data_IF_206843700364
#
_entry.id   IF_206843700364
#
_cell.length_a   1.000
_cell.length_b   1.000
_cell.length_c   1.000
_cell.angle_alpha   90.00
_cell.angle_beta   90.00
_cell.angle_gamma   90.00
#
_symmetry.space_group_name_H-M   'P 1'
#
loop_
_entity.id
_entity.type
_entity.pdbx_description
1 polymer ?
#
# COMPACT_ATOMS: atom_id res chain seq x y z
N UNK A 1 -43.21 48.90 78.46
CA UNK A 1 -44.45 48.77 77.82
C UNK A 1 -43.76 48.33 76.36
N UNK A 2 -44.33 47.83 75.76
CA UNK A 2 -43.97 47.41 74.01
C UNK A 2 -43.36 47.93 73.26
N UNK A 3 -43.07 47.36 71.89
CA UNK A 3 -43.24 46.83 71.42
C UNK A 3 -43.11 46.94 70.04
N UNK A 4 -42.61 45.70 69.15
CA UNK A 4 -42.41 45.63 67.75
C UNK A 4 -41.52 47.36 66.95
N UNK A 5 -40.62 46.59 65.88
CA UNK A 5 -41.12 45.93 64.77
C UNK A 5 -40.30 45.83 63.75
N UNK A 6 -39.76 45.06 62.85
CA UNK A 6 -39.04 44.65 62.17
C UNK A 6 -37.95 45.34 61.36
N UNK A 7 -36.74 44.91 61.14
CA UNK A 7 -36.29 44.75 59.75
C UNK A 7 -35.01 42.97 59.70
N UNK A 8 -35.39 42.81 58.60
CA UNK A 8 -35.08 41.45 58.60
C UNK A 8 -33.98 41.78 57.76
N UNK A 9 -32.58 40.81 58.15
CA UNK A 9 -31.44 40.73 57.64
C UNK A 9 -31.19 39.01 57.42
N UNK A 10 -30.80 38.68 56.18
CA UNK A 10 -30.25 37.34 55.77
C UNK A 10 -29.14 37.03 56.38
N UNK A 11 -28.99 35.95 57.22
CA UNK A 11 -27.44 35.30 57.47
C UNK A 11 -26.62 35.08 56.18
N UNK A 12 -24.89 35.29 56.71
CA UNK A 12 -24.36 35.32 55.72
C UNK A 12 -24.00 33.75 55.67
N UNK A 13 -23.63 33.74 53.80
CA UNK A 13 -23.48 32.49 52.92
C UNK A 13 -22.10 31.81 53.82
N UNK A 14 -21.62 30.62 53.83
CA UNK A 14 -20.26 30.31 54.33
C UNK A 14 -19.56 30.12 52.94
N UNK A 15 -17.89 30.74 53.19
CA UNK A 15 -16.95 30.78 52.32
C UNK A 15 -16.58 29.71 52.30
N UNK A 16 -16.79 29.04 50.89
CA UNK A 16 -16.19 27.59 50.43
C UNK A 16 -14.77 27.48 50.46
N UNK A 17 -14.10 26.95 51.33
CA UNK A 17 -12.74 26.84 51.89
C UNK A 17 -12.41 25.90 50.27
N UNK A 18 -11.66 26.11 49.65
CA UNK A 18 -10.95 25.59 48.67
C UNK A 18 -9.57 24.68 48.90
N UNK A 19 -9.79 23.79 49.78
CA UNK A 19 -8.93 22.63 49.86
C UNK A 19 -8.82 22.25 48.57
N UNK A 20 -7.59 22.33 47.77
CA UNK A 20 -7.17 21.31 46.86
C UNK A 20 -6.83 20.17 47.26
N UNK A 21 -7.61 19.28 46.80
CA UNK A 21 -7.11 18.27 47.27
C UNK A 21 -6.45 17.75 46.17
N UNK A 22 -5.24 17.29 45.99
CA UNK A 22 -4.85 16.18 45.47
C UNK A 22 -5.23 15.51 44.74
N UNK A 23 -5.78 14.94 43.63
CA UNK A 23 -5.70 13.97 43.00
C UNK A 23 -4.24 13.18 43.11
N UNK A 24 -4.70 11.73 43.24
CA UNK A 24 -3.39 10.91 43.26
C UNK A 24 -3.32 10.72 41.59
N UNK A 25 -1.82 11.25 41.48
CA UNK A 25 -1.54 10.79 39.93
C UNK A 25 -1.29 9.47 39.96
N UNK A 26 -2.43 9.39 38.40
CA UNK A 26 -2.51 8.31 37.98
C UNK A 26 -0.99 7.89 37.42
N UNK A 27 -0.41 6.47 37.77
CA UNK A 27 0.71 5.99 37.32
C UNK A 27 0.74 6.06 35.89
N UNK A 28 1.64 6.64 35.49
CA UNK A 28 2.55 6.57 33.97
C UNK A 28 1.01 5.90 32.64
N UNK A 29 1.17 7.23 31.93
CA UNK A 29 0.89 7.32 30.88
C UNK A 29 1.62 7.67 30.03
N UNK A 30 2.31 6.17 29.66
CA UNK A 30 3.74 6.27 28.82
C UNK A 30 4.11 4.99 28.57
N UNK A 31 2.87 4.47 28.25
CA UNK A 31 2.66 2.74 27.80
C UNK A 31 2.21 2.77 26.55
N UNK A 32 1.63 3.44 26.12
CA UNK A 32 0.45 3.60 24.90
C UNK A 32 0.60 2.61 23.43
N UNK A 33 0.37 0.94 23.76
CA UNK A 33 0.80 0.48 22.89
C UNK A 33 0.51 0.67 21.45
N UNK A 34 1.52 1.07 20.85
CA UNK A 34 1.32 1.41 19.23
C UNK A 34 0.48 0.65 18.48
N UNK A 35 -0.30 0.96 18.07
CA UNK A 35 -1.31 0.47 16.86
C UNK A 35 -0.11 0.86 15.41
N UNK A 36 0.12 -0.01 15.12
CA UNK A 36 0.65 0.04 13.25
C UNK A 36 -0.06 -0.87 12.11
N UNK A 37 0.17 -1.24 11.11
CA UNK A 37 0.24 -1.76 9.95
C UNK A 37 1.21 -2.15 9.28
N UNK A 38 0.87 -3.05 8.77
CA UNK A 38 1.78 -3.83 7.18
C UNK A 38 1.01 -4.27 5.96
N UNK A 39 1.18 -3.84 4.99
CA UNK A 39 0.95 -4.06 3.67
C UNK A 39 1.68 -5.04 2.86
N UNK A 40 1.07 -6.13 2.03
CA UNK A 40 2.10 -7.42 1.22
C UNK A 40 0.79 -7.36 0.31
N UNK A 41 1.53 -7.64 -1.25
CA UNK A 41 1.17 -8.10 -2.08
C UNK A 41 0.66 -9.66 -2.16
N UNK A 42 -0.43 -9.78 -2.71
CA UNK A 42 -1.06 -11.25 -2.97
C UNK A 42 -1.83 -11.26 -3.89
N UNK A 43 -1.40 -12.49 -5.29
CA UNK A 43 -2.00 -12.93 -6.35
C UNK A 43 -3.70 -12.89 -6.02
N UNK A 44 -4.26 -12.81 -7.55
CA UNK A 44 -5.72 -13.31 -7.18
C UNK A 44 -6.27 -14.37 -6.90
N UNK A 45 -5.50 -15.44 -6.95
CA UNK A 45 -5.81 -16.56 -6.56
C UNK A 45 -5.73 -16.64 -4.68
N UNK A 46 -4.56 -16.17 -4.20
CA UNK A 46 -3.97 -15.88 -3.45
C UNK A 46 -5.18 -15.16 -2.26
N UNK A 47 -5.65 -14.31 -2.85
CA UNK A 47 -6.57 -13.40 -2.04
C UNK A 47 -8.23 -13.91 -2.37
N UNK A 48 -8.35 -14.68 -3.30
CA UNK A 48 -9.14 -15.84 -2.97
C UNK A 48 -9.72 -16.70 -2.08
N UNK A 49 -8.70 -17.31 -1.53
CA UNK A 49 -8.03 -17.82 -0.61
C UNK A 49 -8.37 -17.65 0.55
N UNK A 50 -7.68 -16.79 1.19
CA UNK A 50 -7.37 -15.88 2.46
C UNK A 50 -9.11 -15.45 2.17
N UNK A 51 -9.84 -14.59 1.88
CA UNK A 51 -10.99 -14.30 1.93
C UNK A 51 -11.77 -15.18 2.85
N UNK A 52 -11.90 -16.83 1.49
CA UNK A 52 -12.80 -17.44 1.70
C UNK A 52 -14.26 -17.49 1.02
N UNK A 53 -14.80 -19.01 1.27
CA UNK A 53 -16.17 -19.32 1.41
C UNK A 53 -16.99 -18.25 1.67
N UNK A 54 -17.82 -17.19 1.33
CA UNK A 54 -18.54 -16.26 2.23
C UNK A 54 -17.64 -15.66 3.10
N UNK A 55 -16.09 -15.07 3.08
CA UNK A 55 -15.09 -14.37 4.19
C UNK A 55 -15.23 -15.01 5.31
N UNK A 56 -15.52 -16.48 5.47
CA UNK A 56 -15.47 -17.46 6.21
C UNK A 56 -13.66 -17.24 7.24
N UNK A 57 -12.93 -17.43 6.16
CA UNK A 57 -11.54 -17.69 6.29
C UNK A 57 -10.71 -16.22 7.10
N UNK A 58 -11.37 -15.67 6.38
CA UNK A 58 -10.44 -14.17 6.72
C UNK A 58 -11.47 -13.65 7.58
N UNK A 59 -12.46 -13.60 8.54
CA UNK A 59 -13.15 -13.52 9.46
C UNK A 59 -12.61 -14.07 10.51
N UNK A 60 -12.28 -16.04 10.33
CA UNK A 60 -11.69 -16.18 11.45
C UNK A 60 -10.29 -16.15 12.00
N UNK A 61 -9.69 -15.16 10.49
CA UNK A 61 -7.88 -14.61 10.78
C UNK A 61 -7.76 -13.39 11.92
N UNK A 62 -9.37 -12.76 11.70
CA UNK A 62 -9.31 -11.81 12.45
C UNK A 62 -9.52 -12.09 13.85
N UNK A 63 -10.60 -12.73 14.13
CA UNK A 63 -11.23 -13.45 15.26
C UNK A 63 -9.95 -14.53 16.23
N UNK A 64 -9.19 -14.76 15.17
CA UNK A 64 -7.64 -15.63 16.06
C UNK A 64 -6.70 -14.98 16.37
N UNK A 65 -6.31 -13.76 15.48
CA UNK A 65 -4.96 -12.85 15.50
C UNK A 65 -5.29 -11.81 16.52
N UNK A 66 -6.97 -10.66 16.53
CA UNK A 66 -7.37 -9.71 16.94
C UNK A 66 -6.81 -8.55 16.31
N UNK A 67 -6.24 -9.09 15.50
CA UNK A 67 -6.07 -7.61 14.04
C UNK A 67 -7.22 -7.35 12.55
N UNK A 68 -7.14 -6.33 12.55
CA UNK A 68 -8.10 -5.96 11.37
C UNK A 68 -7.13 -6.31 9.89
N UNK A 69 -8.26 -6.97 9.74
CA UNK A 69 -7.53 -7.63 7.97
C UNK A 69 -8.55 -6.96 6.74
N UNK A 70 -7.88 -6.27 6.52
CA UNK A 70 -8.27 -5.68 5.00
C UNK A 70 -8.12 -5.82 3.58
N UNK A 71 -8.81 -6.13 2.38
CA UNK A 71 -8.18 -6.56 0.85
C UNK A 71 -8.54 -5.59 -0.01
N UNK A 72 -7.81 -5.49 -0.74
CA UNK A 72 -8.08 -4.28 -2.03
C UNK A 72 -9.20 -5.15 -3.10
N UNK A 73 -9.75 -4.08 -3.76
CA UNK A 73 -11.08 -5.34 -4.39
C UNK A 73 -10.40 -5.73 -5.46
N UNK A 74 -11.19 -6.83 -5.93
CA UNK A 74 -10.81 -7.65 -7.42
C UNK A 74 -10.13 -7.03 -8.13
N UNK A 75 -10.32 -5.43 -8.98
CA UNK A 75 -9.98 -5.04 -9.96
C UNK A 75 -8.99 -3.85 -9.33
N UNK A 76 -8.67 -3.88 -8.20
CA UNK A 76 -7.63 -3.00 -7.52
C UNK A 76 -6.64 -3.37 -7.03
N UNK A 77 -5.41 -3.23 -7.97
CA UNK A 77 -4.38 -4.15 -8.14
C UNK A 77 -3.11 -2.98 -7.85
N UNK A 78 -2.21 -4.00 -7.08
CA UNK A 78 -0.78 -2.92 -6.93
C UNK A 78 -0.16 -2.44 -8.19
N UNK A 79 0.31 -1.24 -8.49
CA UNK A 79 0.37 -0.64 -9.52
C UNK A 79 1.49 -1.10 -10.72
N UNK A 80 1.48 -1.82 -12.19
CA UNK A 80 2.44 -2.03 -12.70
C UNK A 80 2.55 -4.05 -11.71
N UNK A 81 1.44 -4.14 -11.64
CA UNK A 81 1.50 -5.92 -10.81
C UNK A 81 -0.15 -6.42 -11.12
N UNK A 82 -0.34 -7.84 -11.25
CA UNK A 82 -1.59 -8.33 -11.10
C UNK A 82 -1.85 -8.54 -9.24
N UNK A 83 -1.26 -8.04 -8.82
CA UNK A 83 -1.67 -8.38 -6.95
C UNK A 83 -2.36 -7.08 -6.32
N UNK A 84 -3.03 -8.11 -5.31
CA UNK A 84 -4.10 -7.62 -4.60
C UNK A 84 -3.52 -7.39 -3.56
N UNK A 85 -3.65 -6.40 -2.96
CA UNK A 85 -3.75 -5.38 -1.82
C UNK A 85 -3.82 -6.22 -0.33
N UNK A 86 -3.01 -6.99 0.61
CA UNK A 86 -3.18 -7.05 1.73
C UNK A 86 -2.98 -5.94 2.97
N UNK A 87 -4.32 -5.45 3.71
CA UNK A 87 -3.40 -4.56 4.59
C UNK A 87 -3.92 -5.22 6.14
N UNK A 88 -2.47 -5.47 7.14
CA UNK A 88 -3.37 -5.91 8.87
C UNK A 88 -2.62 -4.71 9.49
N UNK A 89 -3.33 -4.00 10.39
CA UNK A 89 -3.38 -3.26 11.40
C UNK A 89 -3.98 -3.82 12.46
N UNK A 90 -3.05 -3.66 13.84
CA UNK A 90 -3.37 -3.67 14.99
C UNK A 90 -2.10 -3.44 15.64
N UNK A 91 -1.91 -4.04 16.94
CA UNK A 91 -0.76 -4.11 17.97
C UNK A 91 0.34 -5.61 16.72
N UNK A 92 1.46 -5.55 17.02
CA UNK A 92 2.88 -6.20 16.75
C UNK A 92 2.49 -7.44 17.23
N UNK A 93 1.77 -7.90 18.33
CA UNK A 93 1.36 -9.20 18.70
C UNK A 93 0.49 -10.05 17.39
N UNK A 94 -0.54 -8.82 17.50
CA UNK A 94 -2.02 -9.23 16.43
C UNK A 94 -1.16 -9.20 14.86
N UNK A 95 -0.47 -7.99 14.84
CA UNK A 95 -0.17 -8.35 13.11
C UNK A 95 0.73 -9.65 13.10
N UNK A 96 1.83 -10.02 13.80
CA UNK A 96 2.35 -11.20 13.62
C UNK A 96 1.69 -12.57 13.68
N UNK A 97 0.76 -12.49 14.43
CA UNK A 97 -0.32 -13.89 14.20
C UNK A 97 -1.26 -13.36 13.05
N UNK A 98 -1.58 -12.69 12.86
CA UNK A 98 -2.47 -12.62 11.58
C UNK A 98 -1.60 -13.15 10.20
N UNK A 99 -0.42 -12.57 10.34
CA UNK A 99 0.57 -12.41 9.35
C UNK A 99 0.88 -14.12 9.17
N UNK A 100 1.30 -14.75 10.27
CA UNK A 100 1.85 -16.65 10.63
C UNK A 100 0.47 -16.81 9.82
N UNK A 101 -0.75 -16.84 10.12
CA UNK A 101 -2.07 -17.60 9.42
C UNK A 101 -1.73 -17.21 8.25
N UNK A 102 -2.08 -16.36 7.73
CA UNK A 102 -1.60 -16.04 6.37
C UNK A 102 -1.09 -16.45 5.62
N UNK A 103 0.48 -16.71 6.27
CA UNK A 103 1.56 -17.35 5.40
C UNK A 103 1.24 -18.98 5.70
N UNK A 104 1.34 -19.70 6.97
CA UNK A 104 0.57 -20.96 6.52
C UNK A 104 -0.16 -21.24 5.77
N UNK A 105 -1.50 -20.48 5.74
CA UNK A 105 -2.72 -20.72 4.50
C UNK A 105 -2.17 -21.22 3.19
N UNK A 106 -0.98 -19.68 2.61
CA UNK A 106 -0.70 -19.54 0.93
C UNK A 106 0.55 -20.88 1.11
N UNK A 107 1.37 -21.02 1.93
CA UNK A 107 2.25 -22.66 1.40
C UNK A 107 1.56 -23.61 1.76
N UNK A 108 0.34 -24.24 2.38
CA UNK A 108 -0.38 -25.17 2.56
C UNK A 108 -1.02 -25.57 1.15
N UNK A 109 -1.53 -24.35 0.79
CA UNK A 109 -2.08 -24.17 -0.98
C UNK A 109 -1.21 -24.50 -2.18
N UNK A 110 0.06 -23.91 -2.12
CA UNK A 110 1.49 -23.96 -2.55
C UNK A 110 1.59 -25.79 -2.58
N UNK A 111 1.57 -25.93 -1.61
CA UNK A 111 2.00 -27.63 -1.85
C UNK A 111 1.12 -28.46 -2.63
N UNK A 112 -0.08 -28.23 -2.68
CA UNK A 112 -1.02 -28.97 -3.45
C UNK A 112 -0.46 -28.62 -4.90
N UNK A 113 -0.05 -28.05 -4.80
CA UNK A 113 0.91 -27.70 -6.74
C UNK A 113 2.16 -27.98 -6.85
N UNK A 114 2.67 -29.68 -6.54
CA UNK A 114 4.02 -30.09 -6.55
C UNK A 114 5.39 -29.28 -7.17
N UNK A 115 5.16 -27.80 -6.23
CA UNK A 115 6.97 -27.15 -6.46
C UNK A 115 7.11 -27.72 -5.29
N UNK A 116 8.52 -27.92 -5.52
CA UNK A 116 9.71 -28.66 -4.53
C UNK A 116 10.69 -27.91 -3.92
N UNK A 117 10.27 -26.40 -3.61
CA UNK A 117 11.11 -25.28 -3.03
C UNK A 117 9.99 -24.78 -1.97
N UNK A 118 10.53 -25.36 -0.50
CA UNK A 118 8.96 -24.63 0.95
C UNK A 118 9.96 -23.25 0.51
N UNK A 119 10.29 -22.67 -0.04
CA UNK A 119 10.71 -21.71 -0.08
C UNK A 119 9.64 -20.20 -0.45
N UNK A 120 9.14 -19.66 0.03
CA UNK A 120 7.40 -18.57 -0.30
C UNK A 120 8.54 -17.54 -0.25
N UNK A 121 7.78 -16.75 -1.17
CA UNK A 121 8.56 -15.42 -1.41
C UNK A 121 6.85 -14.14 -0.98
N UNK A 122 7.74 -13.34 -0.49
CA UNK A 122 6.51 -12.15 -0.05
C UNK A 122 7.15 -10.92 -0.30
N UNK A 123 5.98 -10.18 -0.84
CA UNK A 123 6.34 -8.94 -1.62
C UNK A 123 5.45 -7.76 -0.46
N UNK A 124 6.58 -7.42 0.37
CA UNK A 124 5.81 -5.72 1.56
C UNK A 124 6.02 -4.43 0.17
N UNK A 125 4.89 -3.75 0.68
CA UNK A 125 4.58 -2.45 0.59
C UNK A 125 5.11 -1.52 1.50
N UNK A 126 5.94 -0.87 1.14
CA UNK A 126 6.92 -0.07 2.17
C UNK A 126 7.12 1.46 1.70
N UNK A 127 6.59 2.39 2.16
CA UNK A 127 6.47 3.83 1.95
C UNK A 127 8.12 4.23 1.80
N UNK A 128 9.25 4.73 0.51
CA UNK A 128 10.35 5.26 -0.07
C UNK A 128 10.70 5.95 1.46
N UNK A 129 10.34 6.61 2.09
CA UNK A 129 10.51 7.33 3.22
C UNK A 129 10.98 6.50 4.47
N UNK A 130 10.09 5.34 4.56
CA UNK A 130 10.95 4.53 5.81
C UNK A 130 11.95 3.43 5.18
N UNK A 131 12.11 3.43 3.92
CA UNK A 131 12.78 2.18 2.96
C UNK A 131 14.58 3.04 3.29
N UNK A 132 14.57 4.05 4.06
CA UNK A 132 16.12 4.77 4.47
C UNK A 132 16.17 3.89 5.93
N UNK A 133 15.50 3.53 6.98
CA UNK A 133 15.90 2.75 7.76
C UNK A 133 15.63 1.34 7.67
N UNK A 134 15.01 1.10 6.73
CA UNK A 134 15.59 -0.72 6.56
C UNK A 134 16.75 -0.97 6.09
N UNK A 135 16.98 -0.06 4.68
CA UNK A 135 18.61 -0.08 4.21
C UNK A 135 19.56 0.65 4.86
N UNK A 136 19.67 1.71 6.10
CA UNK A 136 20.61 1.62 6.75
C UNK A 136 22.23 2.43 6.16
N UNK A 137 22.48 3.03 6.96
CA UNK A 137 23.49 3.90 6.35
C UNK A 137 24.90 2.50 5.68
N UNK A 138 24.99 2.68 4.45
CA UNK A 138 25.86 2.05 3.79
C UNK A 138 24.95 0.47 3.49
N UNK A 139 24.26 0.25 3.73
CA UNK A 139 23.38 -0.68 3.40
C UNK A 139 23.51 -1.86 5.17
N UNK A 140 24.19 -1.14 6.18
CA UNK A 140 24.53 -1.72 7.23
C UNK A 140 23.52 -2.62 8.00
N UNK A 141 21.86 -2.16 7.69
CA UNK A 141 20.84 -2.54 8.59
C UNK A 141 20.13 -3.79 7.85
N UNK A 142 19.96 -3.56 6.51
CA UNK A 142 19.64 -4.68 5.41
C UNK A 142 20.36 -5.51 5.47
N UNK A 143 21.88 -5.87 5.72
CA UNK A 143 22.94 -6.72 5.78
C UNK A 143 22.31 -7.88 7.07
N UNK A 144 22.52 -6.83 8.12
CA UNK A 144 21.72 -7.43 9.71
C UNK A 144 20.51 -8.21 9.62
N UNK A 145 19.61 -7.01 8.77
CA UNK A 145 18.07 -7.99 8.82
C UNK A 145 18.37 -9.61 7.99
N UNK A 146 19.01 -9.62 6.83
CA UNK A 146 19.40 -10.71 6.04
C UNK A 146 20.13 -11.77 6.85
N UNK A 147 21.33 -11.01 7.71
CA UNK A 147 21.82 -11.92 8.56
C UNK A 147 21.65 -12.55 9.57
N UNK A 148 20.49 -11.76 10.31
CA UNK A 148 19.44 -11.84 11.23
C UNK A 148 18.44 -12.95 11.37
N UNK A 149 17.26 -12.77 9.94
CA UNK A 149 16.55 -13.48 9.53
C UNK A 149 16.74 -15.12 8.92
N UNK A 150 17.92 -15.08 8.60
CA UNK A 150 18.26 -16.06 7.12
C UNK A 150 17.51 -16.16 5.70
N UNK A 151 16.87 -14.88 6.07
CA UNK A 151 15.83 -14.51 4.00
C UNK A 151 16.73 -13.92 3.41
N UNK A 152 16.33 -14.06 2.03
CA UNK A 152 16.68 -13.47 1.02
C UNK A 152 16.14 -12.09 1.21
N UNK A 153 16.18 -11.11 1.24
CA UNK A 153 16.04 -9.49 1.77
C UNK A 153 16.38 -8.81 0.29
N UNK A 154 15.06 -8.10 -0.73
CA UNK A 154 15.46 -7.65 -1.70
C UNK A 154 14.65 -6.08 -1.90
N UNK A 155 15.38 -4.95 -2.23
CA UNK A 155 14.21 -3.41 -2.31
C UNK A 155 14.18 -3.40 -3.29
N UNK A 156 13.21 -2.93 -4.10
CA UNK A 156 12.87 -2.21 -5.77
C UNK A 156 13.61 -1.53 -5.59
N UNK A 157 14.40 -1.14 -7.00
CA UNK A 157 15.14 0.06 -7.00
C UNK A 157 14.56 1.74 -6.87
N UNK A 158 14.65 3.00 -6.60
CA UNK A 158 14.42 4.38 -6.67
C UNK A 158 13.66 4.54 -7.95
N UNK A 159 14.36 4.16 -9.18
CA UNK A 159 14.00 4.41 -10.36
C UNK A 159 12.36 4.11 -10.72
N UNK A 160 12.00 3.03 -9.94
CA UNK A 160 10.81 2.08 -10.58
C UNK A 160 9.17 3.21 -9.49
N UNK A 161 9.50 3.86 -9.87
CA UNK A 161 8.10 5.07 -9.57
C UNK A 161 6.88 4.17 -9.94
N UNK A 162 6.01 3.48 -8.97
CA UNK A 162 4.79 2.93 -9.49
C UNK A 162 3.56 4.03 -9.59
N UNK A 163 3.20 4.21 -11.25
CA UNK A 163 2.38 4.74 -11.14
C UNK A 163 2.49 6.38 -10.62
N UNK A 164 3.50 7.20 -10.11
CA UNK A 164 3.10 8.56 -9.44
C UNK A 164 3.47 8.02 -7.70
N UNK A 165 3.24 6.52 -7.34
CA UNK A 165 2.50 6.26 -5.54
C UNK A 165 4.50 6.49 -5.55
N UNK A 166 4.93 7.12 -3.92
CA UNK A 166 5.87 6.82 -3.19
C UNK A 166 6.38 5.96 -2.51
N UNK A 167 6.45 4.22 -3.37
CA UNK A 167 6.28 3.06 -2.40
C UNK A 167 6.95 2.06 -2.99
N UNK A 168 7.82 1.39 -2.23
CA UNK A 168 8.57 0.23 -3.08
C UNK A 168 8.07 -0.69 -2.25
N UNK A 169 8.79 -2.00 -3.11
CA UNK A 169 8.28 -3.03 -2.57
C UNK A 169 9.76 -3.74 -2.15
N UNK A 170 9.39 -4.50 -0.71
CA UNK A 170 10.71 -5.21 -0.35
C UNK A 170 10.34 -6.31 -0.13
N UNK A 171 10.94 -7.39 -0.95
CA UNK A 171 10.71 -9.02 -1.28
C UNK A 171 11.66 -9.45 -0.41
N UNK A 172 11.03 -10.47 0.39
CA UNK A 172 11.17 -11.46 1.01
C UNK A 172 11.05 -12.80 0.49
N UNK A 173 12.54 -13.80 1.02
CA UNK A 173 11.85 -15.06 0.20
C UNK A 173 12.63 -16.16 1.87
N UNK A 174 11.67 -16.88 1.63
CA UNK A 174 12.90 -17.78 3.07
C UNK A 174 11.16 -19.01 3.35
N UNK A 175 11.77 -19.73 4.25
CA UNK A 175 10.64 -20.76 5.01
C UNK A 175 9.78 -19.94 5.75
N UNK A 176 9.03 -20.54 6.30
CA UNK A 176 7.54 -19.75 7.12
C UNK A 176 8.66 -19.14 8.72
N UNK A 177 9.58 -19.80 9.07
CA UNK A 177 10.57 -19.41 10.02
C UNK A 177 11.06 -18.18 9.49
N UNK A 178 11.71 -18.31 8.79
CA UNK A 178 12.46 -17.35 8.01
C UNK A 178 11.84 -16.09 7.94
N UNK A 179 10.72 -16.19 7.11
CA UNK A 179 10.02 -15.13 6.72
C UNK A 179 9.29 -14.35 8.18
N UNK A 180 8.84 -15.14 8.84
CA UNK A 180 8.75 -14.39 10.27
C UNK A 180 9.49 -13.92 11.02
N UNK A 181 10.49 -14.13 11.06
CA UNK A 181 11.99 -13.51 11.76
C UNK A 181 12.26 -11.85 10.97
N UNK A 182 12.53 -12.36 9.29
CA UNK A 182 12.27 -10.75 8.67
C UNK A 182 11.59 -9.93 9.17
N UNK A 183 10.07 -10.61 9.01
CA UNK A 183 9.10 -9.50 9.08
C UNK A 183 8.90 -8.91 10.30
N UNK A 184 8.82 -9.65 11.36
CA UNK A 184 9.46 -9.21 13.01
C UNK A 184 10.38 -8.19 12.92
N UNK A 185 11.61 -8.63 12.52
CA UNK A 185 12.80 -7.45 11.98
C UNK A 185 12.39 -5.75 11.19
N UNK A 186 11.90 -6.44 10.15
CA UNK A 186 11.21 -5.32 9.30
C UNK A 186 10.01 -4.27 9.93
N UNK A 187 9.17 -4.72 10.44
CA UNK A 187 8.27 -4.11 11.52
C UNK A 187 8.84 -3.32 12.23
N UNK A 188 10.03 -3.97 13.33
CA UNK A 188 10.62 -2.91 14.18
C UNK A 188 11.37 -1.57 14.19
N UNK A 189 11.96 -2.13 12.56
CA UNK A 189 12.74 -1.25 12.05
C UNK A 189 11.79 0.00 11.19
N UNK A 190 10.67 -0.06 10.79
CA UNK A 190 9.92 0.14 9.99
C UNK A 190 8.84 1.38 11.14
N UNK A 191 8.45 0.49 12.26
CA UNK A 191 7.88 1.17 13.53
C UNK A 191 8.51 2.29 13.98
N UNK A 192 10.14 2.09 13.88
CA UNK A 192 11.01 3.75 14.24
C UNK A 192 10.98 4.71 13.73
N UNK A 193 10.44 4.38 12.42
CA UNK A 193 9.83 5.98 11.64
C UNK A 193 8.90 6.89 11.83
N UNK A 194 9.25 7.71 11.82
CA UNK A 194 7.53 8.48 12.13
C UNK A 194 7.02 9.01 10.98
N UNK A 195 7.42 9.14 9.73
CA UNK A 195 6.84 9.00 8.80
C UNK A 195 6.08 7.65 7.92
N UNK A 196 6.15 6.48 8.78
CA UNK A 196 5.34 4.87 8.39
C UNK A 196 4.11 5.34 9.08
N UNK A 197 4.17 5.93 10.24
CA UNK A 197 2.60 6.23 10.99
C UNK A 197 1.60 7.17 10.15
N UNK A 198 1.88 8.15 9.30
CA UNK A 198 1.49 9.10 8.71
C UNK A 198 0.55 8.11 7.54
N UNK A 199 1.06 7.03 7.11
CA UNK A 199 0.96 6.31 6.06
C UNK A 199 -0.70 5.29 6.68
N UNK A 200 -0.24 5.02 8.14
CA UNK A 200 -1.51 4.67 8.41
C UNK A 200 -2.93 4.60 8.02
N UNK A 201 -3.51 5.92 7.60
CA UNK A 201 -4.98 5.94 7.71
C UNK A 201 -5.29 6.19 5.90
N UNK A 202 -4.28 6.06 5.29
CA UNK A 202 -4.78 6.11 3.92
C UNK A 202 -5.24 4.76 3.53
N UNK A 203 -6.80 5.01 2.66
CA UNK A 203 -7.27 4.16 1.99
C UNK A 203 -6.38 2.87 1.20
N UNK A 204 -6.83 2.24 0.29
CA UNK A 204 -6.04 1.21 -0.90
C UNK A 204 -6.44 2.76 -1.97
N UNK A 205 -4.62 3.41 -2.00
CA UNK A 205 -4.52 4.38 -2.97
C UNK A 205 -4.24 4.39 -4.69
N UNK A 206 -4.60 2.68 -4.68
CA UNK A 206 -4.60 2.28 -5.96
C UNK A 206 -5.43 1.81 -7.21
N UNK A 207 -6.60 1.96 -6.82
CA UNK A 207 -7.82 2.13 -7.52
C UNK A 207 -7.54 2.73 -8.10
N UNK A 208 -7.99 2.34 -9.54
CA UNK A 208 -8.13 3.17 -10.77
C UNK A 208 -9.05 4.36 -10.41
N UNK A 209 -8.52 5.53 -9.93
CA UNK A 209 -9.44 6.54 -9.09
C UNK A 209 -8.74 8.43 -8.81
N UNK A 210 -7.56 8.18 -9.32
CA UNK A 210 -6.90 9.63 -9.67
C UNK A 210 -7.33 10.07 -11.00
N UNK A 211 -8.16 9.97 -10.79
CA UNK A 211 -8.89 10.89 -11.88
C UNK A 211 -9.57 12.18 -10.70
N UNK A 212 -8.86 13.00 -10.60
CA UNK A 212 -8.52 14.11 -10.62
C UNK A 212 -8.10 15.19 -11.10
N UNK A 213 -8.59 15.66 -12.52
CA UNK A 213 -8.03 16.83 -13.55
C UNK A 213 -7.31 18.29 -12.04
N UNK A 214 -6.29 19.22 -12.51
CA UNK A 214 -6.84 20.46 -11.58
C UNK A 214 -8.06 21.20 -12.10
N UNK A 215 -9.08 21.45 -10.95
CA UNK A 215 -10.00 22.25 -11.86
C UNK A 215 -11.54 21.17 -12.17
N UNK A 216 -12.10 20.70 -10.97
CA UNK A 216 -14.07 20.51 -11.17
C UNK A 216 -14.28 20.71 -10.11
N UNK A 217 -14.90 21.73 -9.09
CA UNK A 217 -15.87 21.97 -8.53
C UNK A 217 -17.21 20.68 -7.99
N UNK A 218 -16.88 19.87 -7.21
CA UNK A 218 -18.16 19.25 -6.66
C UNK A 218 -18.23 19.74 -5.40
N UNK A 219 -19.63 20.57 -5.50
CA UNK A 219 -20.40 20.83 -3.64
C UNK A 219 -20.42 20.25 -3.01
N UNK A 220 -19.95 20.55 -1.87
CA UNK A 220 -19.77 20.58 -0.65
C UNK A 220 -21.19 21.27 -0.19
N UNK A 221 -22.32 20.64 0.38
CA UNK A 221 -23.61 21.75 1.05
C UNK A 221 -23.11 22.10 2.37
N UNK A 222 -22.78 23.09 2.16
CA UNK A 222 -22.33 24.17 3.67
C UNK A 222 -22.66 25.80 3.46
N UNK A 223 -23.44 26.09 3.84
CA UNK A 223 -24.00 27.15 4.55
C UNK A 223 -22.64 28.74 4.51
N UNK A 224 -23.57 29.57 3.68
CA UNK A 224 -22.72 30.78 4.32
C UNK A 224 -21.67 31.55 3.82
N UNK A 225 -21.93 33.01 2.64
CA UNK A 225 -20.80 33.91 2.70
C UNK A 225 -20.01 34.71 1.59
N UNK A 226 -20.72 35.70 0.75
CA UNK A 226 -20.56 36.58 0.52
C UNK A 226 -19.55 36.97 -0.71
N UNK A 227 -19.49 36.96 -1.82
CA UNK A 227 -18.81 38.11 -2.54
C UNK A 227 -17.08 38.29 -2.81
N UNK A 228 -17.15 38.26 -4.25
CA UNK A 228 -15.50 38.64 -4.85
C UNK A 228 -15.58 38.46 -5.96
N UNK A 229 -15.21 39.72 -7.25
CA UNK A 229 -15.16 39.81 -8.40
C UNK A 229 -14.00 39.19 -8.74
N UNK A 230 -13.92 38.56 -10.79
CA UNK A 230 -13.21 38.62 -11.62
C UNK A 230 -11.66 39.03 -11.84
N UNK A 231 -10.90 38.39 -12.19
CA UNK A 231 -9.76 38.87 -13.37
C UNK A 231 -9.04 37.91 -13.92
N UNK A 232 -9.17 37.47 -15.22
CA UNK A 232 -8.64 36.71 -15.82
C UNK A 232 -7.60 37.63 -16.84
N UNK A 233 -5.66 37.27 -16.69
CA UNK A 233 -4.67 37.48 -17.54
C UNK A 233 -4.05 36.12 -17.90
N UNK A 234 -4.11 35.74 -19.32
CA UNK A 234 -3.13 35.04 -20.27
C UNK A 234 -1.91 35.30 -20.59
N UNK A 235 -0.59 34.44 -20.31
CA UNK A 235 0.20 34.79 -21.22
C UNK A 235 1.98 34.85 -20.50
N UNK A 236 2.52 34.08 -21.54
CA UNK A 236 4.15 34.17 -21.50
C UNK A 236 4.90 33.37 -20.91
N UNK A 237 5.53 32.40 -21.79
CA UNK A 237 6.75 31.43 -21.64
C UNK A 237 8.13 32.28 -21.49
N UNK A 238 8.92 31.98 -21.23
CA UNK A 238 10.27 32.20 -21.09
C UNK A 238 11.58 31.37 -20.07
N UNK A 239 12.49 30.56 -21.00
CA UNK A 239 12.91 29.71 -20.98
C UNK A 239 14.78 29.90 -20.24
N UNK A 240 15.49 29.69 -19.38
CA UNK A 240 16.64 29.90 -18.88
C UNK A 240 16.69 28.66 -18.68
N UNK A 241 17.49 27.31 -18.83
CA UNK A 241 18.84 26.68 -18.99
C UNK A 241 19.27 26.35 -17.79
N UNK A 242 19.79 25.22 -17.45
CA UNK A 242 20.51 23.97 -16.92
C UNK A 242 20.85 22.94 -17.63
N UNK A 243 22.39 22.39 -17.88
CA UNK A 243 22.94 21.62 -18.74
C UNK A 243 22.74 19.93 -19.17
N UNK A 244 22.69 20.15 -20.25
CA UNK A 244 22.62 18.47 -20.76
C UNK A 244 23.49 17.13 -19.90
N UNK A 245 22.23 16.32 -19.71
CA UNK A 245 23.36 14.63 -19.93
C UNK A 245 22.45 13.93 -20.19
N UNK A 246 22.45 13.49 -21.36
CA UNK A 246 21.78 12.51 -22.42
C UNK A 246 21.62 11.10 -21.66
N UNK A 247 19.99 11.06 -20.84
CA UNK A 247 19.69 9.93 -20.49
C UNK A 247 18.15 9.74 -20.82
N UNK A 248 17.83 9.02 -22.00
CA UNK A 248 16.34 9.39 -22.70
C UNK A 248 15.34 9.15 -21.93
N UNK A 249 14.55 10.31 -21.51
CA UNK A 249 13.35 10.73 -21.57
C UNK A 249 12.43 10.38 -22.46
N UNK A 250 12.61 8.47 -22.25
CA UNK A 250 11.71 7.62 -23.32
C UNK A 250 9.80 7.78 -23.21
N UNK A 251 8.98 7.87 -23.31
CA UNK A 251 7.51 7.47 -23.23
C UNK A 251 6.92 6.06 -23.40
N UNK A 252 7.86 5.37 -21.83
CA UNK A 252 7.70 4.28 -21.86
C UNK A 252 7.63 3.68 -20.61
N UNK A 253 6.44 2.37 -20.91
CA UNK A 253 6.06 1.76 -19.33
C UNK A 253 6.63 0.13 -19.41
N UNK A 254 6.79 -0.43 -17.88
CA UNK A 254 7.45 -1.60 -18.29
C UNK A 254 6.06 -2.26 -16.78
N UNK A 255 5.55 -3.29 -17.56
CA UNK A 255 4.88 -4.01 -16.07
C UNK A 255 4.77 -5.56 -16.70
N UNK A 256 4.69 -6.28 -15.39
CA UNK A 256 4.70 -7.78 -15.07
C UNK A 256 3.74 -8.45 -15.31
N UNK A 257 3.47 -9.60 -16.05
CA UNK A 257 2.72 -10.23 -16.52
C UNK A 257 2.92 -11.79 -16.28
N UNK A 258 2.20 -13.03 -15.32
CA UNK A 258 2.76 -13.85 -15.27
C UNK A 258 2.71 -14.76 -16.46
N UNK A 259 3.76 -16.05 -16.56
CA UNK A 259 3.97 -16.55 -18.17
C UNK A 259 2.82 -16.69 -18.10
N UNK A 260 1.92 -18.00 -17.40
CA UNK A 260 1.33 -18.53 -17.38
C UNK A 260 -0.31 -17.59 -18.54
N UNK A 261 -0.42 -16.47 -17.90
CA UNK A 261 -1.30 -15.10 -18.45
C UNK A 261 -0.32 -14.89 -19.90
N UNK A 262 0.53 -14.92 -20.58
CA UNK A 262 1.09 -13.90 -21.15
C UNK A 262 0.11 -14.47 -22.53
N UNK A 263 -0.23 -15.51 -22.81
CA UNK A 263 -0.77 -16.18 -23.94
C UNK A 263 -2.06 -15.39 -24.06
N UNK A 264 -2.77 -14.85 -23.17
CA UNK A 264 -4.12 -14.17 -23.16
C UNK A 264 -3.44 -12.94 -23.76
N UNK A 265 -2.49 -12.29 -23.45
CA UNK A 265 -2.23 -11.10 -23.76
C UNK A 265 -1.43 -10.93 -25.40
N UNK A 266 -0.86 -12.00 -25.60
CA UNK A 266 -0.27 -12.48 -26.96
C UNK A 266 -1.80 -12.51 -28.02
N UNK A 267 -2.57 -13.43 -27.78
CA UNK A 267 -3.60 -14.10 -28.12
C UNK A 267 -3.11 -15.10 -29.18
N UNK A 268 -3.76 -16.50 -29.94
CA UNK A 268 -3.49 -16.77 -31.08
C UNK A 268 -3.01 -16.36 -32.39
N UNK A 269 -2.04 -16.43 -32.86
CA UNK A 269 -1.14 -16.09 -33.82
C UNK A 269 -1.13 -14.51 -33.59
N UNK A 270 -0.98 -13.70 -32.13
CA UNK A 270 -0.39 -12.35 -31.76
C UNK A 270 -1.65 -11.70 -32.25
N UNK A 271 -2.86 -11.72 -32.40
CA UNK A 271 -4.26 -11.13 -32.87
C UNK A 271 -4.26 -10.30 -31.59
N UNK A 272 -4.97 -10.56 -29.96
CA UNK A 272 -5.02 -10.03 -29.06
C UNK A 272 -3.42 -8.87 -29.06
N UNK A 273 -2.39 -9.24 -28.62
CA UNK A 273 -1.39 -7.95 -29.06
C UNK A 273 -1.35 -6.86 -30.02
N UNK A 274 -2.05 -7.17 -31.44
CA UNK A 274 -1.85 -6.70 -31.96
C UNK A 274 -2.76 -5.74 -32.18
N UNK A 275 -4.15 -6.02 -31.69
CA UNK A 275 -5.33 -4.96 -31.34
C UNK A 275 -4.96 -4.35 -30.09
N UNK A 276 -4.08 -4.51 -29.66
CA UNK A 276 -3.94 -3.36 -28.25
C UNK A 276 -3.49 -2.71 -28.40
N UNK A 277 -1.75 -2.93 -29.71
CA UNK A 277 -1.19 -2.16 -30.54
C UNK A 277 -2.23 -1.06 -31.14
N UNK A 278 -3.01 -1.68 -31.88
CA UNK A 278 -3.81 -0.78 -33.05
C UNK A 278 -4.82 0.13 -32.27
N UNK A 279 -5.06 -0.22 -31.12
CA UNK A 279 -6.45 -0.10 -30.51
C UNK A 279 -5.86 1.40 -29.58
N UNK A 280 -4.84 0.97 -28.62
CA UNK A 280 -3.84 2.29 -27.98
C UNK A 280 -3.09 3.23 -28.68
N UNK A 281 -2.73 2.62 -30.02
CA UNK A 281 -1.60 3.50 -30.39
C UNK A 281 -0.26 3.37 -30.25
N UNK A 282 -0.01 2.64 -28.84
CA UNK A 282 0.84 2.19 -28.45
C UNK A 282 1.72 1.25 -28.90
N UNK A 283 3.25 1.09 -28.70
CA UNK A 283 4.02 0.35 -29.19
C UNK A 283 4.30 -0.57 -28.39
N UNK A 284 3.58 -2.05 -27.79
CA UNK A 284 3.69 -3.01 -27.39
C UNK A 284 4.60 -4.37 -28.06
N UNK A 285 5.90 -4.27 -26.65
CA UNK A 285 7.04 -5.16 -26.94
C UNK A 285 7.38 -6.57 -25.97
N UNK A 286 6.95 -7.76 -25.84
CA UNK A 286 7.06 -8.90 -24.86
C UNK A 286 8.38 -9.20 -25.00
N UNK A 287 9.66 -9.52 -23.83
CA UNK A 287 10.40 -10.12 -23.36
C UNK A 287 10.40 -11.54 -24.15
N UNK A 288 11.33 -12.28 -24.42
CA UNK A 288 11.19 -13.66 -24.65
C UNK A 288 10.49 -14.48 -24.29
N UNK A 289 10.72 -15.65 -24.35
CA UNK A 289 10.39 -16.55 -23.35
C UNK A 289 11.68 -17.28 -22.38
N UNK A 290 11.39 -17.04 -21.28
CA UNK A 290 12.24 -17.36 -20.28
C UNK A 290 13.19 -16.05 -19.92
N UNK A 291 12.78 -14.80 -20.60
CA UNK A 291 13.40 -13.41 -20.12
C UNK A 291 12.34 -12.86 -18.51
N UNK A 292 12.17 -13.10 -18.29
CA UNK A 292 11.27 -12.57 -16.64
C UNK A 292 12.16 -11.21 -16.18
N UNK A 293 10.95 -10.78 -15.36
CA UNK A 293 11.65 -10.14 -14.99
C UNK A 293 12.13 -10.12 -13.70
N UNK A 294 13.21 -9.66 -12.98
CA UNK A 294 14.26 -10.01 -12.08
C UNK A 294 13.78 -10.57 -10.79
N UNK A 295 14.19 -11.48 -10.09
CA UNK A 295 13.28 -12.31 -9.32
C UNK A 295 12.10 -12.88 -9.45
N UNK A 296 11.11 -12.24 -10.75
CA UNK A 296 9.58 -12.88 -10.81
C UNK A 296 9.80 -13.86 -11.66
N UNK A 297 8.87 -15.02 -12.04
CA UNK A 297 8.39 -15.41 -13.32
C UNK A 297 7.39 -14.51 -14.02
N UNK A 298 7.59 -13.16 -13.94
CA UNK A 298 6.51 -12.39 -14.64
C UNK A 298 7.29 -11.91 -15.93
N UNK A 299 6.78 -11.65 -17.31
CA UNK A 299 7.07 -11.80 -18.69
C UNK A 299 7.02 -10.31 -18.67
N UNK A 300 7.84 -9.17 -19.06
CA UNK A 300 8.28 -8.37 -18.94
C UNK A 300 7.40 -7.31 -20.12
N UNK A 301 6.30 -6.72 -20.24
CA UNK A 301 5.89 -5.75 -21.42
C UNK A 301 5.86 -4.78 -21.43
N UNK A 302 6.96 -4.40 -22.84
CA UNK A 302 7.60 -2.92 -22.44
C UNK A 302 6.26 -2.11 -23.39
N UNK A 303 5.31 -1.20 -23.20
CA UNK A 303 4.69 0.16 -23.86
C UNK A 303 5.25 1.26 -23.88
N UNK A 304 5.29 1.60 -25.07
CA UNK A 304 6.35 2.76 -25.53
C UNK A 304 4.87 3.36 -26.30
N UNK A 305 4.87 4.68 -25.67
CA UNK A 305 3.88 5.64 -26.92
C UNK A 305 3.62 6.99 -26.06
N UNK A 306 2.78 7.80 -26.77
CA UNK A 306 2.12 9.00 -25.73
C UNK A 306 1.20 8.53 -24.40
N UNK A 307 1.26 9.04 -23.15
CA UNK A 307 0.57 8.43 -22.37
C UNK A 307 -0.21 8.24 -21.95
N UNK A 308 -1.22 9.06 -23.04
CA UNK A 308 -2.72 8.17 -23.23
C UNK A 308 -2.60 6.96 -24.01
N UNK A 309 -2.08 7.04 -25.05
CA UNK A 309 -1.49 5.25 -25.67
C UNK A 309 -0.89 4.52 -24.88
N UNK A 310 -0.41 4.48 -23.89
CA UNK A 310 0.33 3.83 -22.88
C UNK A 310 -1.01 3.31 -22.03
N UNK A 311 -1.61 4.07 -21.30
CA UNK A 311 -2.58 4.13 -20.44
C UNK A 311 -4.08 3.14 -21.59
N UNK A 312 -4.29 3.64 -22.35
CA UNK A 312 -4.82 2.77 -23.19
C UNK A 312 -4.93 1.01 -23.15
N UNK A 313 -3.38 1.05 -23.63
CA UNK A 313 -2.72 -0.49 -23.37
C UNK A 313 -2.77 -1.03 -22.13
N UNK A 314 -2.07 -0.64 -21.59
CA UNK A 314 -2.39 -0.88 -19.93
C UNK A 314 -3.42 -1.40 -19.91
N UNK A 315 -4.51 -1.18 -19.59
CA UNK A 315 -5.86 -0.86 -19.42
C UNK A 315 -6.42 -2.54 -19.87
N UNK A 316 -6.09 -2.71 -21.43
CA UNK A 316 -6.11 -3.55 -22.32
C UNK A 316 -5.59 -4.79 -22.26
N UNK A 317 -4.54 -4.30 -21.58
CA UNK A 317 -3.52 -5.65 -21.24
C UNK A 317 -3.98 -6.29 -19.84
N UNK A 318 -4.27 -5.35 -18.72
CA UNK A 318 -4.79 -5.89 -17.74
C UNK A 318 -6.26 -6.60 -17.71
N UNK A 319 -7.43 -6.06 -18.65
CA UNK A 319 -8.14 -6.81 -18.63
C UNK A 319 -8.45 -8.22 -19.81
N UNK A 320 -7.20 -8.67 -20.36
CA UNK A 320 -7.11 -9.50 -20.77
C UNK A 320 -6.36 -10.83 -20.31
N UNK A 321 -5.52 -9.96 -18.85
CA UNK A 321 -5.13 -10.97 -18.01
C UNK A 321 -6.15 -11.54 -16.81
N UNK A 322 -6.86 -10.37 -16.64
CA UNK A 322 -8.00 -10.68 -15.35
C UNK A 322 -8.86 -11.91 -16.15
N UNK A 323 -9.41 -11.16 -17.43
CA UNK A 323 -10.12 -12.16 -18.07
C UNK A 323 -9.66 -13.90 -17.90
N UNK A 324 -8.83 -13.70 -17.84
CA UNK A 324 -7.79 -14.94 -18.16
C UNK A 324 -7.69 -15.80 -17.36
N UNK A 325 -7.93 -15.15 -15.65
CA UNK A 325 -7.58 -15.21 -14.27
C UNK A 325 -8.87 -16.28 -13.63
N UNK A 326 -9.90 -15.73 -14.50
CA UNK A 326 -11.60 -16.27 -14.10
C UNK A 326 -11.93 -17.27 -14.78
N UNK A 327 -11.06 -18.40 -15.52
CA UNK A 327 -11.14 -19.18 -16.15
C UNK A 327 -10.12 -20.49 -16.11
#
# INVERSE_FOLDING_TARGET
MNSTDLSYSPPPLPEADTKASRRPRSPDADDKEKHTHIRFLLSNTAAGSIIGKGGSTITEFQSQSGACIQLSKSHEFFPGTCDRIIRISGELNEITKATKLILEKLLNEAEENHDVDNRTKVRFIVPNSACGAIIGKGGSTIKSLIEESQADIKISPLGRKYGGFNDRLVTVTGSLEELMRAITLLMSKVAEDAHYKQSMNLPFSYGVGFMNPPAAHTTNYGSNGIGGKHTNIEGIISASSLPETNDVQGNSTTLGVPDEHIGAVVGRGGRNILEITQISGAKVKISDRGDFMSGTSDRKVTITGTPEAIRTAEAMIMQRVSANADR
#
